data_IF_545644957610
#
_entry.id   IF_545644957610
#
_cell.length_a   1.000
_cell.length_b   1.000
_cell.length_c   1.000
_cell.angle_alpha   90.00
_cell.angle_beta   90.00
_cell.angle_gamma   90.00
#
_symmetry.space_group_name_H-M   'P 1'
#
loop_
_entity.id
_entity.type
_entity.pdbx_description
1 polymer ?
#
# COMPACT_ATOMS: atom_id res chain seq x y z
N UNK A 1 -16.15 -12.67 8.54
CA UNK A 1 -16.48 -12.71 9.52
C UNK A 1 -15.04 -13.25 10.31
N UNK A 2 -14.35 -13.70 9.37
CA UNK A 2 -12.57 -14.00 9.84
C UNK A 2 -12.03 -12.56 10.04
N UNK A 3 -12.05 -11.74 8.79
CA UNK A 3 -11.66 -11.07 8.69
C UNK A 3 -11.64 -9.57 9.71
N UNK A 4 -13.18 -9.38 10.36
CA UNK A 4 -13.26 -8.56 11.58
C UNK A 4 -12.72 -9.11 12.96
N UNK A 5 -12.22 -10.66 13.14
CA UNK A 5 -11.50 -11.10 13.84
C UNK A 5 -10.68 -11.01 14.22
N UNK A 6 -9.52 -10.53 13.08
CA UNK A 6 -8.03 -10.75 12.91
C UNK A 6 -7.99 -9.03 13.06
N UNK A 7 -8.33 -8.30 12.52
CA UNK A 7 -8.54 -6.74 12.26
C UNK A 7 -7.86 -6.78 10.76
N UNK A 8 -7.82 -7.72 10.02
CA UNK A 8 -7.26 -7.69 8.78
C UNK A 8 -8.76 -7.03 7.70
N UNK A 9 -9.11 -6.25 7.51
CA UNK A 9 -10.02 -6.06 6.10
C UNK A 9 -11.60 -5.74 6.34
N UNK A 10 -11.29 -4.48 7.02
CA UNK A 10 -12.34 -3.57 6.62
C UNK A 10 -12.15 -2.68 5.14
N UNK A 11 -12.64 -2.88 4.54
CA UNK A 11 -12.65 -1.96 2.78
C UNK A 11 -12.24 -0.45 3.48
N UNK A 12 -12.54 0.00 4.52
CA UNK A 12 -12.33 1.37 4.77
C UNK A 12 -11.05 1.76 5.58
N UNK A 13 -9.99 0.82 5.61
CA UNK A 13 -8.66 1.76 5.91
C UNK A 13 -8.06 1.95 5.63
N UNK A 14 -8.52 2.81 4.04
CA UNK A 14 -7.28 3.49 3.35
C UNK A 14 -7.08 5.08 3.95
N UNK A 15 -5.99 5.39 4.02
CA UNK A 15 -5.64 6.64 4.05
C UNK A 15 -5.22 7.48 3.11
N UNK A 16 -5.51 6.86 1.97
CA UNK A 16 -5.92 7.30 0.84
C UNK A 16 -6.95 8.54 0.78
N UNK A 17 -7.07 9.50 0.17
CA UNK A 17 -7.91 10.51 -0.01
C UNK A 17 -8.66 10.51 -0.61
N UNK A 18 -8.70 9.39 -2.06
CA UNK A 18 -9.53 9.08 -2.59
C UNK A 18 -10.87 8.30 -1.65
N UNK A 19 -10.65 7.68 -0.84
CA UNK A 19 -11.23 6.78 0.06
C UNK A 19 -12.03 7.36 1.03
N UNK A 20 -10.76 8.46 1.81
CA UNK A 20 -10.96 9.23 3.21
C UNK A 20 -12.16 10.15 3.03
N UNK A 21 -11.88 11.09 2.18
CA UNK A 21 -12.96 12.23 1.97
C UNK A 21 -14.55 11.71 1.73
N UNK A 22 -14.78 10.62 0.66
CA UNK A 22 -15.82 10.22 1.04
C UNK A 22 -16.56 9.80 2.15
N UNK A 23 -16.29 8.75 2.89
CA UNK A 23 -15.77 8.43 3.65
C UNK A 23 -16.13 9.53 5.35
N UNK A 24 -15.54 10.47 5.57
CA UNK A 24 -15.50 11.61 6.34
C UNK A 24 -16.71 12.36 6.27
N UNK A 25 -16.84 13.10 4.52
CA UNK A 25 -18.26 13.21 4.05
C UNK A 25 -19.71 12.78 4.79
N UNK A 26 -19.61 11.35 4.76
CA UNK A 26 -20.74 10.63 5.07
C UNK A 26 -20.79 10.72 6.86
N UNK A 27 -19.96 10.26 7.40
CA UNK A 27 -19.86 10.63 9.03
C UNK A 27 -20.13 11.87 9.31
N UNK A 28 -19.34 13.12 8.74
CA UNK A 28 -20.10 14.56 9.27
C UNK A 28 -21.43 15.23 8.92
N UNK A 29 -21.79 14.36 7.61
CA UNK A 29 -23.35 15.04 6.49
C UNK A 29 -22.53 15.87 6.27
N UNK A 30 -21.27 16.11 5.95
CA UNK A 30 -20.89 17.78 5.06
C UNK A 30 -20.28 17.17 3.55
N UNK A 31 -20.45 17.34 2.53
CA UNK A 31 -20.30 16.96 1.57
C UNK A 31 -19.42 17.71 0.57
N UNK A 32 -19.09 18.72 1.58
CA UNK A 32 -18.32 19.78 1.24
C UNK A 32 -16.80 20.11 1.42
N UNK A 33 -16.20 18.50 2.56
CA UNK A 33 -15.25 18.66 2.67
C UNK A 33 -14.48 18.16 1.60
N UNK A 34 -12.95 18.67 1.33
CA UNK A 34 -12.02 18.54 0.52
C UNK A 34 -11.12 17.40 1.28
N UNK A 35 -10.18 17.64 0.31
CA UNK A 35 -8.69 16.73 1.15
C UNK A 35 -7.85 17.71 2.03
N UNK A 36 -8.30 19.06 1.62
CA UNK A 36 -7.47 20.25 2.68
C UNK A 36 -8.51 20.09 4.10
N UNK A 37 -9.80 20.38 3.61
CA UNK A 37 -10.68 19.97 4.80
C UNK A 37 -10.48 18.40 6.21
N UNK A 38 -10.31 17.53 5.13
CA UNK A 38 -9.82 16.14 5.46
C UNK A 38 -8.23 16.10 6.69
N UNK A 39 -7.36 17.05 6.01
CA UNK A 39 -6.21 17.11 6.49
C UNK A 39 -6.29 17.79 8.08
N UNK A 40 -7.36 18.89 7.84
CA UNK A 40 -7.55 19.27 9.26
C UNK A 40 -8.90 18.90 10.10
N UNK A 41 -9.29 17.95 9.36
CA UNK A 41 -10.21 16.97 10.78
C UNK A 41 -9.33 15.19 10.45
N UNK A 42 -8.32 15.57 10.85
CA UNK A 42 -7.44 13.99 10.67
C UNK A 42 -7.93 13.40 11.91
N UNK A 43 -7.43 13.70 12.73
CA UNK A 43 -7.58 13.59 14.54
C UNK A 43 -9.49 13.08 14.49
N UNK A 44 -10.46 13.83 13.95
CA UNK A 44 -11.61 13.24 13.69
C UNK A 44 -11.90 11.53 13.05
N UNK A 45 -11.32 11.83 12.15
CA UNK A 45 -11.41 10.88 11.10
C UNK A 45 -10.27 9.68 11.61
N UNK A 46 -9.83 9.63 12.34
CA UNK A 46 -8.72 8.58 12.83
C UNK A 46 -9.65 7.91 14.36
N UNK A 47 -10.49 8.77 14.95
CA UNK A 47 -11.33 8.08 16.16
C UNK A 47 -12.32 7.84 15.33
N UNK A 48 -12.47 7.83 14.38
CA UNK A 48 -13.87 7.32 13.87
C UNK A 48 -13.51 5.81 13.17
N UNK A 49 -12.08 5.53 12.97
CA UNK A 49 -11.63 4.59 11.97
C UNK A 49 -11.26 3.75 13.16
N UNK A 50 -10.89 4.11 14.49
CA UNK A 50 -10.17 3.25 15.38
C UNK A 50 -11.59 2.64 16.21
N UNK A 51 -12.95 3.68 16.60
CA UNK A 51 -14.08 2.97 16.85
C UNK A 51 -14.53 1.95 15.95
N UNK A 52 -14.08 1.59 15.11
CA UNK A 52 -14.47 0.51 14.19
C UNK A 52 -13.22 -0.61 14.29
N UNK A 53 -12.61 -1.17 15.21
CA UNK A 53 -11.82 -2.05 15.66
C UNK A 53 -12.25 -3.11 15.23
N UNK A 54 -11.17 -4.10 15.62
CA UNK A 54 -12.25 -5.64 15.64
C UNK A 54 -12.48 -5.80 17.43
N UNK A 55 -13.54 -7.01 16.99
CA UNK A 55 -13.59 -7.22 18.20
C UNK A 55 -12.58 -7.56 19.44
N UNK A 56 -11.76 -7.69 19.04
CA UNK A 56 -9.85 -8.33 19.94
C UNK A 56 -9.40 -6.57 20.03
N UNK A 57 -10.18 -5.18 19.34
CA UNK A 57 -8.96 -4.22 19.68
C UNK A 57 -8.20 -4.09 18.85
N UNK A 58 -8.04 -4.89 17.29
CA UNK A 58 -7.18 -4.98 17.00
C UNK A 58 -7.67 -3.58 15.69
N UNK A 59 -6.51 -2.68 14.69
CA UNK A 59 -7.30 -2.03 14.00
C UNK A 59 -5.70 -2.36 12.94
N UNK A 60 -5.77 -2.53 11.91
CA UNK A 60 -5.32 -2.77 10.64
C UNK A 60 -5.62 -1.12 9.65
N UNK A 61 -4.22 -1.08 8.88
CA UNK A 61 -4.61 0.16 7.84
C UNK A 61 -3.73 -0.42 6.98
N UNK A 62 -4.21 -0.32 5.54
CA UNK A 62 -3.15 0.25 4.53
C UNK A 62 -2.33 1.50 4.15
N UNK A 63 -1.36 1.84 4.20
CA UNK A 63 -0.76 2.90 4.08
C UNK A 63 0.32 3.00 2.68
N UNK A 64 0.09 4.40 1.70
CA UNK A 64 0.83 4.86 1.03
C UNK A 64 1.80 5.43 1.44
N UNK A 65 3.24 5.68 1.31
CA UNK A 65 4.13 6.98 1.72
C UNK A 65 3.44 8.48 1.72
N UNK A 66 2.97 8.63 0.76
CA UNK A 66 2.23 9.82 0.52
C UNK A 66 1.17 10.04 1.71
N UNK A 67 0.17 9.21 2.08
CA UNK A 67 -0.42 9.57 3.38
C UNK A 67 0.16 9.47 4.66
N UNK A 68 1.83 9.01 4.56
CA UNK A 68 2.12 8.90 5.73
C UNK A 68 1.83 9.95 7.16
N UNK A 69 1.93 11.41 6.70
CA UNK A 69 1.41 12.13 7.36
C UNK A 69 0.10 12.43 7.78
N UNK A 70 -0.95 12.33 7.03
CA UNK A 70 -2.12 12.58 7.51
C UNK A 70 -2.55 11.39 8.31
N UNK A 71 -1.63 10.28 8.16
CA UNK A 71 -1.59 8.58 9.16
C UNK A 71 -1.71 9.40 10.10
N UNK A 72 -0.16 9.83 10.62
CA UNK A 72 0.15 10.00 12.11
C UNK A 72 -1.15 11.47 12.83
N UNK A 73 -1.44 12.08 11.72
CA UNK A 73 -2.13 13.48 12.16
C UNK A 73 -3.75 12.67 12.65
N UNK A 74 -4.14 11.08 11.99
CA UNK A 74 -5.18 10.71 12.39
C UNK A 74 -5.09 9.82 13.29
N UNK A 75 -3.96 8.66 13.53
CA UNK A 75 -4.43 7.74 14.83
C UNK A 75 -3.36 8.35 15.47
N UNK A 76 -2.25 9.15 15.22
CA UNK A 76 -1.30 9.29 16.82
C UNK A 76 0.41 9.13 15.59
N UNK A 77 1.40 9.42 16.45
CA UNK A 77 2.66 8.88 16.26
C UNK A 77 2.92 7.47 16.36
N UNK A 78 3.55 6.93 16.35
CA UNK A 78 3.99 5.43 16.77
C UNK A 78 4.01 5.30 18.31
N UNK A 79 3.51 4.54 18.91
CA UNK A 79 3.20 4.75 20.35
C UNK A 79 3.94 3.38 20.56
N UNK A 80 4.75 2.85 20.04
CA UNK A 80 5.32 1.70 20.50
C UNK A 80 4.68 0.22 20.51
N UNK A 81 2.97 0.09 20.39
CA UNK A 81 2.50 -0.94 19.87
C UNK A 81 1.95 -0.94 18.82
N UNK A 82 2.42 -0.51 17.81
CA UNK A 82 2.37 -0.60 16.62
C UNK A 82 2.96 -1.47 15.57
N UNK A 83 2.63 -2.42 14.89
CA UNK A 83 3.31 -3.24 14.06
C UNK A 83 3.54 -2.56 12.73
N UNK A 84 4.73 -3.06 11.78
CA UNK A 84 4.81 -2.30 10.52
C UNK A 84 4.62 -3.85 9.18
N UNK A 85 4.20 -4.14 8.30
CA UNK A 85 3.96 -5.40 7.74
C UNK A 85 4.85 -3.85 6.56
N UNK A 86 6.03 -3.98 5.96
CA UNK A 86 6.58 -3.57 4.61
C UNK A 86 6.68 -4.35 3.52
N UNK A 87 5.52 -3.77 2.58
CA UNK A 87 5.53 -4.85 1.67
C UNK A 87 6.17 -4.02 0.72
N UNK A 88 7.37 -4.45 -0.25
CA UNK A 88 8.12 -4.36 -1.18
C UNK A 88 7.85 -4.90 -2.42
N UNK A 89 7.93 -4.61 -3.69
CA UNK A 89 8.41 -5.44 -4.92
C UNK A 89 9.52 -5.63 -5.46
N UNK A 90 10.31 -6.69 -5.78
CA UNK A 90 11.71 -6.56 -6.19
C UNK A 90 11.87 -6.88 -7.38
N UNK A 91 10.59 -7.16 -8.52
CA UNK A 91 10.43 -6.43 -9.86
C UNK A 91 10.34 -5.24 -9.91
N UNK A 92 11.63 -4.47 -10.29
CA UNK A 92 10.56 -2.77 -10.27
C UNK A 92 10.14 -2.73 -11.88
N UNK A 93 10.63 -3.33 -12.53
CA UNK A 93 10.16 -3.16 -13.92
C UNK A 93 9.04 -3.33 -13.93
N UNK A 94 8.23 -4.29 -13.74
CA UNK A 94 7.16 -4.44 -13.64
C UNK A 94 5.78 -4.17 -12.82
N UNK A 95 6.93 -3.20 -11.56
CA UNK A 95 6.03 -2.49 -10.71
C UNK A 95 5.94 -1.08 -11.80
N UNK A 96 6.78 -0.66 -12.46
CA UNK A 96 6.58 0.77 -12.81
C UNK A 96 5.97 0.09 -13.79
N UNK A 97 6.04 -0.70 -14.88
CA UNK A 97 4.97 -1.26 -16.07
C UNK A 97 3.52 -0.88 -15.54
N UNK A 98 3.27 -1.68 -14.18
CA UNK A 98 1.67 -1.94 -13.76
C UNK A 98 1.43 -0.70 -13.26
N UNK A 99 2.00 0.47 -12.19
CA UNK A 99 1.97 1.62 -12.02
C UNK A 99 1.54 2.71 -13.02
N UNK A 100 2.03 2.81 -14.60
CA UNK A 100 1.91 3.11 -15.68
C UNK A 100 0.47 2.74 -16.38
N UNK A 101 0.58 1.97 -16.23
CA UNK A 101 -1.01 0.91 -16.80
C UNK A 101 -2.20 1.57 -15.99
N UNK A 102 -1.78 1.49 -14.53
CA UNK A 102 -3.16 1.84 -13.56
C UNK A 102 -2.97 3.50 -14.23
N UNK A 103 -2.35 4.35 -13.97
CA UNK A 103 -2.68 6.16 -14.26
C UNK A 103 -2.77 6.12 -16.00
N UNK A 104 -2.15 5.36 -16.43
CA UNK A 104 -3.07 5.57 -18.36
C UNK A 104 -4.55 5.43 -18.00
N UNK A 105 -5.10 4.03 -18.01
CA UNK A 105 -6.20 2.90 -17.50
C UNK A 105 -7.27 3.97 -16.62
N UNK A 106 -6.83 4.32 -15.81
CA UNK A 106 -7.19 4.61 -14.29
C UNK A 106 -8.30 4.01 -13.63
N UNK A 107 -7.45 2.57 -14.09
CA UNK A 107 -8.30 1.06 -13.64
C UNK A 107 -7.13 0.29 -12.69
N UNK A 108 -7.24 0.51 -11.23
CA UNK A 108 -6.49 -0.15 -10.11
C UNK A 108 -6.57 -1.67 -10.11
N UNK A 109 -7.75 -2.57 -10.40
CA UNK A 109 -8.30 -3.37 -10.38
C UNK A 109 -9.25 -3.89 -11.91
N UNK A 110 -9.25 -5.43 -11.67
CA UNK A 110 -9.54 -6.23 -12.76
C UNK A 110 -11.54 -6.09 -12.72
N UNK A 111 -12.09 -5.46 -12.40
CA UNK A 111 -13.75 -4.85 -11.88
C UNK A 111 -13.85 -4.27 -13.68
N UNK A 112 -12.89 -3.44 -14.09
CA UNK A 112 -13.07 -2.22 -14.63
C UNK A 112 -13.69 -0.77 -14.28
N UNK A 113 -13.84 -1.21 -12.60
CA UNK A 113 -13.79 -0.13 -11.81
C UNK A 113 -13.20 0.89 -12.06
N UNK A 114 -13.58 2.38 -12.44
CA UNK A 114 -11.89 3.33 -12.17
C UNK A 114 -12.22 3.97 -10.75
N UNK A 115 -11.20 4.53 -9.90
CA UNK A 115 -10.86 4.89 -8.90
C UNK A 115 -11.28 6.69 -9.17
N UNK A 116 -11.86 7.30 -8.80
CA UNK A 116 -12.19 8.82 -8.88
C UNK A 116 -11.00 9.52 -7.72
N UNK A 117 -10.62 10.32 -8.58
CA UNK A 117 -9.52 10.91 -7.97
C UNK A 117 -8.09 10.58 -7.58
N UNK A 118 -7.77 9.30 -9.01
CA UNK A 118 -6.55 8.85 -9.24
C UNK A 118 -6.22 9.33 -10.23
N UNK A 119 -5.06 10.67 -10.42
CA UNK A 119 -4.32 11.23 -11.49
C UNK A 119 -4.19 10.30 -12.76
N UNK A 120 -4.96 10.67 -14.05
CA UNK A 120 -5.11 9.93 -15.03
C UNK A 120 -3.75 10.44 -15.93
N UNK A 121 -3.39 9.54 -16.96
CA UNK A 121 -2.53 10.02 -17.92
C UNK A 121 -2.95 9.63 -19.53
N UNK A 122 -3.26 11.06 -19.77
CA UNK A 122 -3.57 11.08 -21.63
C UNK A 122 -2.71 10.09 -22.23
N UNK A 123 -1.82 9.96 -22.50
CA UNK A 123 -0.51 9.46 -23.16
C UNK A 123 0.89 9.12 -22.18
N UNK A 124 1.26 8.26 -22.65
CA UNK A 124 2.84 7.72 -21.97
C UNK A 124 3.96 8.32 -22.42
N UNK A 125 4.42 9.00 -21.83
CA UNK A 125 5.96 9.48 -22.55
C UNK A 125 7.07 8.99 -21.29
N UNK A 126 7.85 9.69 -22.48
CA UNK A 126 9.44 9.35 -21.33
C UNK A 126 9.53 10.13 -20.47
N UNK A 127 8.83 11.46 -20.24
CA UNK A 127 8.64 12.13 -19.01
C UNK A 127 7.99 11.25 -18.20
N UNK A 128 6.74 10.88 -18.62
CA UNK A 128 6.11 10.28 -17.68
C UNK A 128 7.08 8.61 -16.67
N UNK A 129 7.41 8.23 -17.50
CA UNK A 129 8.15 6.84 -17.10
C UNK A 129 9.94 7.22 -16.17
N UNK A 130 10.29 8.06 -16.23
CA UNK A 130 11.43 9.14 -16.00
C UNK A 130 10.42 9.35 -14.18
N UNK A 131 9.85 10.04 -14.22
CA UNK A 131 8.79 10.68 -12.91
C UNK A 131 8.57 9.20 -12.18
N UNK A 132 7.45 8.44 -12.75
CA UNK A 132 6.92 7.25 -12.13
C UNK A 132 8.08 6.20 -11.95
N UNK A 133 9.40 6.38 -12.08
CA UNK A 133 10.63 5.34 -11.72
C UNK A 133 11.16 5.93 -10.72
N UNK A 134 10.91 8.00 -10.87
CA UNK A 134 11.41 8.34 -9.43
C UNK A 134 10.83 8.20 -8.43
N UNK A 135 9.13 8.50 -8.87
CA UNK A 135 8.44 8.28 -7.82
C UNK A 135 8.41 7.21 -7.08
N UNK A 136 8.78 5.64 -7.36
CA UNK A 136 9.28 4.43 -7.04
C UNK A 136 9.95 4.71 -5.79
N UNK A 137 10.96 5.07 -6.46
CA UNK A 137 12.12 5.28 -5.87
C UNK A 137 12.22 5.96 -4.40
N UNK A 138 11.74 7.15 -4.57
CA UNK A 138 11.49 8.17 -3.51
C UNK A 138 10.46 7.29 -2.28
N UNK A 139 9.74 6.38 -2.96
CA UNK A 139 8.60 6.19 -1.83
C UNK A 139 9.05 4.97 -0.89
N UNK A 140 9.78 4.27 -1.62
CA UNK A 140 10.80 3.11 -1.48
C UNK A 140 11.79 4.03 -0.22
N UNK A 141 13.06 4.85 -0.63
CA UNK A 141 13.80 5.23 0.22
C UNK A 141 12.87 6.40 1.67
N UNK A 142 11.79 6.78 1.26
CA UNK A 142 11.23 7.85 2.35
C UNK A 142 10.18 6.62 3.56
N UNK A 143 9.49 5.46 3.12
CA UNK A 143 9.87 4.26 3.89
C UNK A 143 10.80 3.66 4.86
N UNK A 144 11.69 3.16 4.07
CA UNK A 144 12.96 2.54 4.65
C UNK A 144 13.44 3.76 5.54
N UNK A 145 13.57 4.78 5.40
CA UNK A 145 13.60 6.24 6.42
C UNK A 145 12.83 6.38 7.67
N UNK A 146 11.69 5.77 7.31
CA UNK A 146 10.42 6.20 8.31
C UNK A 146 10.35 5.08 9.55
N UNK A 147 10.41 3.83 8.81
CA UNK A 147 11.00 2.12 9.25
C UNK A 147 12.25 2.08 10.38
N UNK A 148 13.31 3.08 9.83
CA UNK A 148 14.62 2.79 10.52
C UNK A 148 14.42 3.19 11.74
N UNK A 149 13.79 4.20 12.22
CA UNK A 149 13.09 4.35 13.65
C UNK A 149 12.23 3.68 14.55
N UNK A 150 12.06 2.45 14.19
CA UNK A 150 11.17 1.71 14.40
C UNK A 150 11.71 0.39 14.65
N UNK A 151 11.40 -0.03 16.01
CA UNK A 151 12.07 -1.05 16.64
C UNK A 151 11.81 -2.67 15.61
N UNK A 152 12.87 -3.47 15.02
CA UNK A 152 13.07 -3.82 14.14
C UNK A 152 12.56 -5.21 14.35
N UNK A 153 12.42 -5.56 15.87
CA UNK A 153 10.72 -7.07 15.98
C UNK A 153 9.71 -6.31 15.35
N UNK A 154 9.36 -5.29 15.23
CA UNK A 154 8.10 -4.81 15.04
C UNK A 154 7.61 -4.36 13.51
N UNK A 155 8.72 -4.83 12.96
CA UNK A 155 8.82 -4.74 11.28
C UNK A 155 9.02 -6.10 10.73
N UNK A 156 7.93 -6.38 9.85
CA UNK A 156 8.03 -7.78 9.00
C UNK A 156 8.64 -7.36 7.68
N UNK A 157 9.47 -7.23 6.77
CA UNK A 157 9.29 -6.74 4.87
C UNK A 157 8.91 -7.98 4.85
N UNK A 158 8.03 -8.16 3.84
CA UNK A 158 7.47 -8.95 2.81
C UNK A 158 7.66 -8.92 0.95
N UNK A 159 8.02 -9.53 0.42
CA UNK A 159 8.32 -9.15 -0.87
C UNK A 159 7.13 -9.71 -1.93
N UNK A 160 6.89 -8.73 -2.39
CA UNK A 160 5.20 -8.76 -3.42
C UNK A 160 5.40 -10.81 -4.06
N UNK A 161 6.31 -10.79 -4.60
CA UNK A 161 6.71 -12.28 -5.45
C UNK A 161 6.61 -12.98 -4.26
N UNK A 162 6.80 -13.14 -3.20
CA UNK A 162 7.03 -14.30 -2.27
C UNK A 162 5.24 -14.25 -1.51
N UNK A 163 4.72 -13.01 -1.36
CA UNK A 163 3.33 -12.52 -0.88
C UNK A 163 2.48 -13.34 -2.00
N UNK A 164 2.59 -13.15 -3.43
CA UNK A 164 1.79 -13.86 -4.01
C UNK A 164 1.89 -15.24 -4.57
N UNK A 165 3.02 -15.95 -3.92
CA UNK A 165 3.50 -17.44 -4.33
C UNK A 165 2.72 -18.23 -3.05
N UNK A 166 2.62 -17.70 -1.96
CA UNK A 166 2.71 -18.41 -0.86
C UNK A 166 1.70 -17.10 0.07
N UNK A 167 0.56 -16.48 -0.38
CA UNK A 167 -0.03 -16.06 0.50
C UNK A 167 -0.18 -15.75 1.95
N UNK A 168 -0.79 -17.29 2.16
CA UNK A 168 -1.25 -17.45 3.98
C UNK A 168 -0.16 -18.04 4.49
N UNK A 169 0.73 -18.32 3.86
CA UNK A 169 2.05 -18.58 4.71
C UNK A 169 2.82 -17.41 5.26
N UNK A 170 3.11 -15.89 4.15
CA UNK A 170 3.34 -15.19 4.66
C UNK A 170 2.68 -14.55 5.46
N UNK A 171 1.10 -14.37 5.48
CA UNK A 171 -0.03 -14.09 6.79
C UNK A 171 0.55 -14.62 7.46
N UNK A 172 0.56 -16.10 7.70
CA UNK A 172 0.56 -16.74 8.94
C UNK A 172 2.20 -16.42 9.93
N UNK A 173 2.83 -16.57 8.82
CA UNK A 173 4.73 -16.50 9.45
C UNK A 173 4.61 -15.00 9.93
N UNK A 174 3.95 -14.01 9.45
CA UNK A 174 4.13 -12.70 9.89
C UNK A 174 3.09 -12.23 11.43
N UNK A 175 1.98 -12.63 11.19
CA UNK A 175 1.11 -12.50 12.14
C UNK A 175 1.68 -13.77 13.30
N UNK A 176 2.19 -14.64 13.80
CA UNK A 176 2.65 -15.82 14.65
C UNK A 176 4.00 -14.78 15.87
N UNK A 177 4.66 -14.03 14.52
CA UNK A 177 5.77 -13.40 15.38
C UNK A 177 5.50 -12.09 16.55
N UNK A 178 3.53 -11.59 16.02
CA UNK A 178 3.39 -10.31 16.99
C UNK A 178 2.06 -11.10 18.06
N UNK A 179 2.23 -12.02 17.49
CA UNK A 179 0.67 -12.72 18.11
C UNK A 179 0.34 -13.95 18.65
N UNK A 180 2.16 -14.82 19.35
CA UNK A 180 2.08 -16.30 19.08
C UNK A 180 1.06 -16.80 19.75
N UNK A 181 -0.20 -16.47 20.78
CA UNK A 181 -1.26 -17.13 21.09
C UNK A 181 -2.77 -17.03 20.87
N UNK A 182 -2.28 -16.30 19.13
CA UNK A 182 -3.29 -16.78 17.83
C UNK A 182 -3.60 -17.93 16.99
N UNK A 183 -4.26 -18.58 17.03
CA UNK A 183 -4.00 -19.68 16.20
C UNK A 183 -4.80 -19.24 14.85
N UNK A 184 -4.44 -18.77 14.03
CA UNK A 184 -4.45 -18.14 12.52
C UNK A 184 -5.14 -19.42 11.34
N UNK A 185 -5.78 -20.37 11.93
CA UNK A 185 -6.58 -21.66 11.13
C UNK A 185 -7.43 -20.82 10.39
N UNK A 186 -7.56 -20.41 9.14
CA UNK A 186 -8.32 -20.10 8.43
C UNK A 186 -8.93 -20.57 7.03
N UNK A 187 -10.04 -21.01 6.86
CA UNK A 187 -10.29 -21.24 5.33
C UNK A 187 -9.88 -21.01 4.04
N UNK A 188 -9.34 -21.77 3.27
CA UNK A 188 -8.79 -21.23 2.20
C UNK A 188 -9.14 -20.14 1.24
N UNK A 189 -9.18 -18.82 1.19
CA UNK A 189 -9.91 -17.87 0.45
C UNK A 189 -9.26 -17.64 -0.85
N UNK A 190 -10.69 -17.62 -1.63
CA UNK A 190 -10.37 -18.44 -3.19
C UNK A 190 -9.50 -18.04 -4.05
N UNK A 191 -8.59 -17.91 -5.08
CA UNK A 191 -7.79 -17.80 -5.78
C UNK A 191 -8.17 -16.19 -6.29
N UNK A 192 -7.98 -14.99 -5.61
CA UNK A 192 -7.89 -13.70 -6.29
C UNK A 192 -7.12 -13.45 -7.60
N UNK A 193 -7.77 -14.35 -8.32
CA UNK A 193 -7.65 -13.71 -10.12
C UNK A 193 -7.58 -12.24 -10.59
N UNK A 194 -7.51 -11.20 -10.01
CA UNK A 194 -7.37 -9.73 -9.62
C UNK A 194 -6.02 -9.33 -9.80
N UNK A 195 -5.65 -9.22 -11.39
CA UNK A 195 -4.44 -8.15 -11.78
C UNK A 195 -4.29 -8.02 -13.61
N UNK A 196 -5.11 -8.54 -14.23
CA UNK A 196 -5.42 -8.86 -15.08
C UNK A 196 -5.52 -8.59 -16.36
N UNK A 197 -6.19 -7.44 -16.11
CA UNK A 197 -7.82 -6.60 -17.19
C UNK A 197 -6.58 -5.72 -18.17
N UNK A 198 -5.27 -5.51 -17.52
CA UNK A 198 -4.26 -4.51 -18.20
C UNK A 198 -3.28 -5.06 -18.97
N UNK A 199 -2.94 -6.60 -19.25
CA UNK A 199 -2.45 -7.01 -19.59
C UNK A 199 -2.04 -6.45 -21.63
N UNK A 200 -2.61 -6.17 -21.89
CA UNK A 200 -2.82 -5.89 -23.14
C UNK A 200 -1.61 -4.21 -23.23
N UNK A 201 -2.01 -3.70 -22.58
CA UNK A 201 -1.59 -1.99 -21.84
C UNK A 201 -0.32 -1.91 -21.71
N UNK A 202 -0.02 -3.08 -20.81
CA UNK A 202 1.08 -3.37 -20.06
C UNK A 202 2.17 -3.89 -21.09
N UNK A 203 1.82 -4.81 -21.58
CA UNK A 203 2.43 -5.39 -23.45
C UNK A 203 2.95 -4.36 -23.49
N UNK A 204 2.21 -3.50 -24.16
CA UNK A 204 2.70 -1.74 -25.19
C UNK A 204 3.38 -1.10 -24.49
N UNK A 205 3.33 -0.80 -23.15
CA UNK A 205 4.42 0.17 -22.40
C UNK A 205 5.66 -1.00 -22.17
N UNK A 206 5.75 -2.23 -21.80
CA UNK A 206 7.19 -2.98 -21.89
C UNK A 206 7.58 -2.87 -22.84
N UNK A 207 7.06 -3.06 -24.05
CA UNK A 207 7.64 -3.12 -25.46
C UNK A 207 8.15 -1.51 -26.36
N UNK A 208 7.58 -0.64 -26.12
CA UNK A 208 7.73 0.74 -26.14
C UNK A 208 8.92 1.37 -25.11
N UNK A 209 8.81 1.14 -23.87
CA UNK A 209 9.21 1.79 -22.99
C UNK A 209 10.28 1.38 -22.04
N UNK A 210 10.50 -0.50 -22.42
CA UNK A 210 11.11 -1.37 -21.31
C UNK A 210 12.72 -1.38 -21.61
N UNK A 211 13.31 -0.38 -22.50
CA UNK A 211 14.38 -0.22 -22.32
C UNK A 211 15.04 0.79 -21.46
N UNK A 212 14.45 1.96 -21.31
CA UNK A 212 14.64 3.04 -20.99
C UNK A 212 14.25 2.80 -19.07
N UNK A 213 13.07 1.74 -18.85
CA UNK A 213 12.95 1.50 -17.39
C UNK A 213 13.98 0.78 -16.91
N UNK A 214 14.57 -0.15 -17.88
CA UNK A 214 15.48 -0.97 -17.16
C UNK A 214 17.54 -0.09 -17.02
N UNK A 215 17.42 0.58 -17.89
CA UNK A 215 18.35 1.56 -18.15
C UNK A 215 18.09 2.80 -16.57
N UNK A 216 17.00 3.28 -16.40
CA UNK A 216 16.79 4.17 -15.40
C UNK A 216 16.78 3.17 -13.95
N UNK A 217 16.39 1.78 -13.67
CA UNK A 217 16.75 1.60 -12.58
C UNK A 217 17.79 0.70 -12.06
N UNK A 218 18.80 0.33 -13.19
CA UNK A 218 20.17 0.08 -13.49
C UNK A 218 20.76 1.44 -12.59
N UNK A 219 20.82 2.84 -13.11
CA UNK A 219 21.24 3.72 -12.70
C UNK A 219 21.10 4.06 -11.51
N UNK A 220 19.99 3.78 -11.05
CA UNK A 220 19.27 3.98 -9.13
C UNK A 220 19.78 3.02 -8.30
N UNK A 221 20.67 1.68 -8.91
CA UNK A 221 20.95 0.99 -8.07
C UNK A 221 22.45 1.25 -7.63
N UNK A 222 22.60 2.49 -6.22
CA UNK A 222 22.96 2.72 -5.59
C UNK A 222 22.24 2.30 -3.85
N UNK A 223 22.65 1.39 -3.39
CA UNK A 223 22.15 1.71 -1.79
C UNK A 223 21.56 0.46 -1.00
N UNK A 224 21.50 -0.90 -2.19
CA UNK A 224 20.29 -1.72 -1.07
C UNK A 224 21.34 -3.59 -1.51
N UNK A 225 22.27 -3.57 -0.22
CA UNK A 225 22.59 -4.70 0.22
C UNK A 225 23.34 -4.64 1.46
N UNK A 226 22.54 -3.72 2.06
CA UNK A 226 23.48 -4.00 3.21
C UNK A 226 22.12 -4.42 4.24
N UNK A 227 21.66 -5.65 4.10
CA UNK A 227 20.58 -6.61 5.45
C UNK A 227 21.83 -6.65 6.71
N UNK A 228 21.44 -6.05 7.99
CA UNK A 228 22.15 -6.53 8.88
C UNK A 228 21.39 -8.38 9.42
N UNK A 229 22.57 -9.23 8.69
CA UNK A 229 22.43 -10.66 9.14
C UNK A 229 22.21 -10.43 10.78
N UNK A 230 21.13 -11.16 10.74
CA UNK A 230 20.50 -11.22 12.43
C UNK A 230 21.61 -11.53 13.19
N UNK A 231 21.70 -11.76 14.36
CA UNK A 231 22.65 -12.77 15.08
C UNK A 231 21.71 -14.01 15.32
#
# INVERSE_FOLDING_TARGET
MVMRHLGLGLPTEYFQWQFAVPLMRRWAGDDTIDVLALDRLAALYGRHLLDKRSVNGVFAAKLFVGNLNFARRAVGDDDANSFYVFLSRRNKFDQTVSLLSMLYTGQPFDGGETLPGIPTLKTISQKAVIDTVRHIADCEVRWRSYLSRIDAARIVQVAYEDFVAHPYENVRATMRNWFPAHDFDIATVAESRRYGNDAAVKTIIARQFGGLIRELWRDMSVGADQSPSAP
#
